data_IF_343174478019
#
_entry.id   IF_343174478019
#
_cell.length_a   1.000
_cell.length_b   1.000
_cell.length_c   1.000
_cell.angle_alpha   90.00
_cell.angle_beta   90.00
_cell.angle_gamma   90.00
#
_symmetry.space_group_name_H-M   'P 1'
#
loop_
_entity.id
_entity.type
_entity.pdbx_description
1 polymer ?
#
# COMPACT_ATOMS: atom_id res chain seq x y z
N UNK A 1 -31.33 -18.65 21.63
CA UNK A 1 -30.51 -19.05 20.87
C UNK A 1 -30.60 -19.38 19.32
N UNK A 2 -29.95 -18.49 19.14
CA UNK A 2 -29.49 -18.52 17.50
C UNK A 2 -28.20 -18.69 17.28
N UNK A 3 -27.51 -20.12 16.83
CA UNK A 3 -26.63 -20.22 16.21
C UNK A 3 -26.08 -19.78 14.77
N UNK A 4 -25.86 -18.36 14.97
CA UNK A 4 -25.60 -17.70 13.27
C UNK A 4 -24.43 -18.56 12.65
N UNK A 5 -24.48 -19.26 12.32
CA UNK A 5 -23.53 -20.23 11.37
C UNK A 5 -22.72 -18.81 10.78
N UNK A 6 -21.37 -18.72 11.58
CA UNK A 6 -20.40 -18.13 10.92
C UNK A 6 -19.51 -19.68 10.13
N UNK A 7 -19.91 -19.65 8.77
CA UNK A 7 -19.10 -20.27 8.38
C UNK A 7 -17.66 -19.89 8.35
N UNK A 8 -16.91 -20.48 8.81
CA UNK A 8 -14.99 -20.39 9.15
C UNK A 8 -14.88 -20.20 7.94
N UNK A 9 -14.65 -18.66 7.68
CA UNK A 9 -14.09 -18.56 6.22
C UNK A 9 -12.44 -18.59 6.72
N UNK A 10 -11.48 -19.31 6.09
CA UNK A 10 -10.21 -19.21 6.36
C UNK A 10 -9.79 -18.05 6.20
N UNK A 11 -8.84 -17.85 6.93
CA UNK A 11 -8.41 -16.40 6.68
C UNK A 11 -7.03 -16.52 5.80
N UNK A 12 -7.12 -15.93 4.90
CA UNK A 12 -6.08 -15.82 3.89
C UNK A 12 -4.89 -15.41 4.45
N UNK A 13 -3.63 -15.74 4.65
CA UNK A 13 -2.38 -15.07 4.61
C UNK A 13 -2.60 -14.18 3.39
N UNK A 14 -1.50 -12.80 4.02
CA UNK A 14 -1.00 -11.92 3.23
C UNK A 14 0.13 -12.72 2.36
N UNK A 15 0.02 -12.53 1.35
CA UNK A 15 0.82 -13.08 0.30
C UNK A 15 2.56 -12.81 0.31
N UNK A 16 2.50 -11.59 0.69
CA UNK A 16 3.34 -10.68 0.43
C UNK A 16 3.46 -9.46 1.51
N UNK A 17 4.59 -9.34 2.27
CA UNK A 17 4.52 -7.73 3.08
C UNK A 17 5.65 -6.65 2.43
N UNK A 18 4.85 -5.48 2.30
CA UNK A 18 5.32 -4.89 1.72
C UNK A 18 6.14 -3.43 3.05
N UNK A 19 7.27 -3.32 2.83
CA UNK A 19 7.57 -1.59 3.78
C UNK A 19 8.08 -0.74 2.99
N UNK A 20 7.66 0.40 3.27
CA UNK A 20 8.48 1.36 2.58
C UNK A 20 9.48 2.23 3.61
N UNK A 21 10.66 2.48 3.00
CA UNK A 21 11.46 2.97 3.81
C UNK A 21 12.09 4.12 3.48
N UNK A 22 12.13 5.91 4.35
CA UNK A 22 12.13 7.07 3.58
C UNK A 22 12.46 7.40 4.81
N UNK A 23 13.08 9.20 4.59
CA UNK A 23 13.54 10.05 5.40
C UNK A 23 12.79 11.28 5.49
N UNK A 24 11.85 12.18 6.12
CA UNK A 24 11.65 13.24 6.06
C UNK A 24 12.93 14.52 5.92
N UNK A 25 12.45 15.26 4.69
CA UNK A 25 13.15 15.99 3.66
C UNK A 25 13.95 16.87 4.48
N UNK A 26 12.96 17.76 5.92
CA UNK A 26 13.19 19.10 6.01
C UNK A 26 13.27 18.68 7.93
N UNK A 27 13.78 17.01 8.26
CA UNK A 27 13.89 17.30 9.56
C UNK A 27 15.52 16.46 9.75
N UNK A 28 16.28 17.11 9.74
CA UNK A 28 17.69 16.63 9.88
C UNK A 28 18.05 15.62 11.42
N UNK A 29 17.19 15.62 12.60
CA UNK A 29 16.82 14.67 13.37
C UNK A 29 16.47 13.08 13.04
N UNK A 30 15.52 13.16 11.79
CA UNK A 30 15.16 11.89 11.12
C UNK A 30 15.95 11.08 11.15
N UNK A 31 15.76 9.77 12.23
CA UNK A 31 16.27 8.41 12.29
C UNK A 31 16.25 7.56 11.17
N UNK A 32 14.83 7.89 9.93
CA UNK A 32 14.21 7.11 9.07
C UNK A 32 13.55 6.77 9.24
N UNK A 33 12.07 6.18 8.64
CA UNK A 33 10.79 5.47 8.51
C UNK A 33 10.89 4.21 8.32
N UNK A 34 10.48 3.48 8.72
CA UNK A 34 10.44 1.90 8.83
C UNK A 34 8.89 1.33 8.73
N UNK A 35 7.97 1.44 7.66
CA UNK A 35 6.63 1.32 7.81
C UNK A 35 5.92 0.89 6.72
N UNK A 36 5.35 -0.55 7.46
CA UNK A 36 4.49 -1.88 6.88
C UNK A 36 3.42 -0.66 6.03
N UNK A 37 3.05 -1.74 5.29
CA UNK A 37 1.43 -1.41 3.88
C UNK A 37 0.74 -2.69 4.18
N UNK A 38 -0.34 -1.83 4.67
CA UNK A 38 -1.31 -2.73 5.08
C UNK A 38 -2.59 -2.63 4.08
N UNK A 39 -2.56 -3.06 2.74
CA UNK A 39 -3.34 -2.71 1.66
C UNK A 39 -4.02 -3.87 0.63
N UNK A 40 -5.30 -3.56 0.99
CA UNK A 40 -5.87 -4.89 0.26
C UNK A 40 -5.58 -4.98 -1.50
N UNK A 41 -5.36 -3.54 -1.51
CA UNK A 41 -4.74 -3.75 -3.51
C UNK A 41 -3.77 -4.57 -3.86
N UNK A 42 -2.31 -4.07 -2.69
CA UNK A 42 -1.17 -5.37 -2.70
C UNK A 42 -1.64 -6.37 -2.54
N UNK A 43 -2.37 -7.02 -2.00
CA UNK A 43 -2.34 -8.50 -1.64
C UNK A 43 -3.13 -8.81 -2.78
N UNK A 44 -4.17 -8.34 -3.33
CA UNK A 44 -4.86 -8.77 -4.60
C UNK A 44 -4.40 -8.81 -5.86
N UNK A 45 -3.14 -7.47 -5.94
CA UNK A 45 -2.16 -7.95 -7.18
C UNK A 45 -1.28 -9.04 -6.77
N UNK A 46 -0.95 -9.11 -5.82
CA UNK A 46 0.06 -10.22 -5.27
C UNK A 46 -0.31 -11.72 -5.94
N UNK A 47 -1.95 -12.15 -5.47
CA UNK A 47 -2.48 -13.27 -5.67
C UNK A 47 -3.05 -13.18 -7.53
N UNK A 48 -2.89 -11.99 -8.21
CA UNK A 48 -3.32 -12.07 -9.30
C UNK A 48 -1.82 -12.99 -10.34
N UNK A 49 -0.64 -11.77 -9.86
CA UNK A 49 0.33 -12.00 -10.36
C UNK A 49 0.96 -13.46 -10.09
N UNK A 50 0.83 -14.11 -8.48
CA UNK A 50 1.28 -15.77 -8.01
C UNK A 50 0.36 -16.68 -8.74
N UNK A 51 -0.99 -16.20 -9.20
CA UNK A 51 -1.46 -17.33 -9.80
C UNK A 51 -0.70 -16.98 -11.04
N UNK A 52 -0.18 -16.50 -12.22
CA UNK A 52 0.02 -16.56 -13.43
C UNK A 52 2.10 -16.92 -13.68
N UNK A 53 2.25 -16.68 -12.30
CA UNK A 53 3.71 -17.16 -12.28
C UNK A 53 4.39 -17.51 -11.40
N UNK A 54 5.14 -18.18 -11.18
CA UNK A 54 5.76 -19.45 -10.11
C UNK A 54 6.99 -18.76 -9.47
N UNK A 55 7.82 -18.04 -10.38
CA UNK A 55 9.53 -17.58 -10.34
C UNK A 55 9.14 -16.42 -8.93
N UNK A 56 9.72 -16.83 -7.94
CA UNK A 56 9.98 -15.90 -6.86
C UNK A 56 10.69 -14.12 -7.53
N UNK A 57 11.86 -14.32 -8.13
CA UNK A 57 12.02 -13.12 -8.32
C UNK A 57 11.47 -12.38 -9.49
N UNK A 58 10.97 -13.28 -10.66
CA UNK A 58 9.96 -12.07 -11.22
C UNK A 58 8.69 -11.73 -10.36
N UNK A 59 8.16 -12.56 -9.69
CA UNK A 59 7.17 -12.08 -9.02
C UNK A 59 7.02 -10.89 -7.69
N UNK A 60 8.31 -10.66 -7.36
CA UNK A 60 9.06 -9.60 -6.39
C UNK A 60 9.17 -8.30 -7.36
N UNK A 61 9.65 -8.28 -8.92
CA UNK A 61 9.84 -7.52 -9.71
C UNK A 61 8.88 -7.13 -10.58
N UNK A 62 7.93 -7.67 -10.37
CA UNK A 62 5.94 -7.00 -11.09
C UNK A 62 5.54 -6.70 -10.27
N UNK A 63 6.20 -6.79 -8.57
CA UNK A 63 5.23 -6.00 -7.59
C UNK A 63 5.91 -4.63 -7.26
N UNK A 64 7.20 -4.57 -7.59
CA UNK A 64 8.16 -3.85 -7.27
C UNK A 64 7.83 -2.53 -8.63
N UNK A 65 8.09 -3.20 -9.42
CA UNK A 65 7.47 -2.27 -10.41
C UNK A 65 6.29 -1.49 -10.47
N UNK A 66 4.84 -2.01 -9.94
CA UNK A 66 4.02 -1.11 -9.52
C UNK A 66 3.95 -0.47 -8.42
N UNK A 67 4.50 -0.55 -7.18
CA UNK A 67 4.40 -0.34 -5.73
C UNK A 67 5.84 0.84 -5.35
N UNK A 68 6.95 0.76 -6.72
CA UNK A 68 7.88 2.04 -6.69
C UNK A 68 8.13 2.45 -7.57
N UNK A 69 8.44 1.48 -8.83
CA UNK A 69 9.07 2.43 -9.91
C UNK A 69 7.70 3.06 -11.25
N UNK A 70 6.34 2.45 -11.39
CA UNK A 70 5.24 3.36 -11.49
C UNK A 70 4.72 4.52 -10.64
N UNK A 71 5.11 4.22 -9.30
CA UNK A 71 4.65 5.64 -8.50
C UNK A 71 6.02 6.49 -8.28
N UNK A 72 7.15 6.48 -8.55
CA UNK A 72 8.22 7.68 -8.95
C UNK A 72 7.61 8.77 -9.69
N UNK A 73 6.87 8.81 -10.82
CA UNK A 73 6.83 9.70 -11.41
C UNK A 73 5.34 9.68 -11.27
N UNK A 74 5.08 9.95 -9.85
CA UNK A 74 3.37 10.52 -9.51
C UNK A 74 3.44 11.41 -8.44
N UNK A 75 2.70 12.16 -7.84
CA UNK A 75 2.42 12.46 -6.75
C UNK A 75 2.10 11.48 -5.52
N UNK A 76 2.79 10.86 -4.42
CA UNK A 76 2.38 9.56 -3.35
C UNK A 76 2.47 10.44 -2.58
N UNK A 77 1.04 10.11 -1.67
CA UNK A 77 0.58 10.24 -0.90
C UNK A 77 0.24 8.86 0.01
N UNK A 78 0.49 9.09 1.18
CA UNK A 78 0.64 7.81 1.98
C UNK A 78 -1.46 7.77 3.00
N UNK A 79 -1.65 7.22 2.90
CA UNK A 79 -2.99 7.28 4.01
C UNK A 79 -2.63 6.20 5.04
N UNK A 80 -2.22 7.43 6.33
CA UNK A 80 -1.51 6.62 7.58
C UNK A 80 -2.68 6.53 8.84
N UNK A 81 -2.67 5.22 8.88
CA UNK A 81 -3.21 4.50 10.19
C UNK A 81 -1.93 4.18 11.62
N UNK A 82 -2.91 3.99 12.97
CA UNK A 82 -2.28 3.28 13.87
C UNK A 82 -2.86 2.50 14.85
N UNK A 83 -1.54 1.51 14.96
CA UNK A 83 -2.27 -0.01 15.54
C UNK A 83 -3.08 0.39 16.75
N UNK A 84 -4.30 -0.07 17.23
CA UNK A 84 -4.55 0.76 18.45
C UNK A 84 -4.08 0.02 20.18
N UNK A 85 -3.62 -1.10 19.68
CA UNK A 85 -2.84 -1.42 20.70
C UNK A 85 -1.64 -1.28 21.39
N UNK A 86 -0.77 -1.40 19.91
CA UNK A 86 0.87 -0.72 19.94
C UNK A 86 1.09 0.35 19.58
N UNK A 87 0.11 1.15 19.28
CA UNK A 87 0.07 2.73 18.89
C UNK A 87 1.36 2.72 18.14
N UNK A 88 1.71 1.48 17.33
CA UNK A 88 2.77 2.37 15.98
C UNK A 88 2.12 2.67 14.49
N UNK A 89 2.77 4.17 14.14
CA UNK A 89 2.26 4.15 12.50
C UNK A 89 2.22 2.73 11.25
N UNK A 90 0.86 2.86 10.55
CA UNK A 90 1.21 1.87 9.19
C UNK A 90 0.72 2.71 8.68
N UNK A 91 0.74 2.03 7.04
CA UNK A 91 0.32 2.84 5.91
C UNK A 91 -0.80 1.98 5.75
N UNK A 92 -2.19 2.42 5.21
CA UNK A 92 -3.19 1.58 5.73
C UNK A 92 -3.87 1.98 3.96
N UNK A 93 -3.29 2.56 3.32
CA UNK A 93 -3.61 3.23 1.87
C UNK A 93 -2.45 4.07 0.85
N UNK A 94 -2.50 3.77 -0.27
CA UNK A 94 -1.82 4.59 -1.08
C UNK A 94 -2.28 5.68 -2.20
N UNK A 95 -2.00 6.33 -2.70
CA UNK A 95 -2.38 7.14 -3.44
C UNK A 95 -1.13 7.88 -4.73
N UNK A 96 -1.43 7.27 -5.66
CA UNK A 96 -0.31 7.93 -6.82
C UNK A 96 -0.94 8.81 -7.84
N UNK A 97 -1.05 9.44 -7.50
CA UNK A 97 -1.93 10.98 -8.66
C UNK A 97 -1.38 11.29 -9.76
N UNK A 98 -1.87 11.67 -11.03
CA UNK A 98 -0.83 12.10 -11.92
C UNK A 98 -0.56 13.18 -11.03
N UNK A 99 0.90 13.74 -11.40
CA UNK A 99 1.28 15.73 -11.24
C UNK A 99 0.28 16.09 -11.85
N UNK A 100 0.33 17.04 -10.89
CA UNK A 100 -0.72 18.26 -11.48
C UNK A 100 -1.19 18.56 -12.94
N UNK A 101 -2.02 17.82 -13.94
CA UNK A 101 -2.67 18.12 -15.00
C UNK A 101 -2.98 20.12 -14.92
N UNK A 102 -2.93 20.75 -15.46
CA UNK A 102 -2.89 22.35 -15.00
C UNK A 102 -4.09 22.59 -15.69
N UNK A 103 -4.93 21.49 -16.39
CA UNK A 103 -6.27 21.54 -16.71
C UNK A 103 -6.92 21.27 -15.57
N UNK A 104 -7.12 21.09 -14.17
CA UNK A 104 -7.98 20.12 -13.56
C UNK A 104 -8.77 21.61 -12.90
N UNK A 105 -9.76 21.95 -12.98
CA UNK A 105 -10.62 23.17 -12.41
C UNK A 105 -11.33 22.68 -11.08
N UNK A 106 -11.10 23.81 -10.21
CA UNK A 106 -11.80 23.87 -9.04
C UNK A 106 -12.98 23.20 -8.99
N UNK A 107 -13.56 22.28 -8.05
CA UNK A 107 -14.60 21.79 -7.89
C UNK A 107 -16.12 22.73 -8.19
N UNK A 108 -15.55 23.36 -7.49
CA UNK A 108 -16.87 25.11 -7.36
C UNK A 108 -16.29 26.07 -8.65
N UNK A 109 -15.23 25.81 -9.53
CA UNK A 109 -15.24 26.87 -10.69
C UNK A 109 -16.64 26.32 -11.79
N UNK A 110 -17.40 26.61 -11.11
CA UNK A 110 -19.00 26.20 -12.00
C UNK A 110 -19.45 27.37 -12.68
#
# INVERSE_FOLDING_TARGET
MGDCLIDKRERVKMPVELRYHFRCKNDPTCKGHHIILLDWELNELARNIMQKDIDTASIEEKIRNKFYDYMKERDLYFVMGTHFRFKTWMIIGIFYLRKEDKKQKNLFDF
#
